data_IF_225827636463
#
_entry.id   IF_225827636463
#
_cell.length_a   1.000
_cell.length_b   1.000
_cell.length_c   1.000
_cell.angle_alpha   90.00
_cell.angle_beta   90.00
_cell.angle_gamma   90.00
#
_symmetry.space_group_name_H-M   'P 1'
#
loop_
_entity.id
_entity.type
_entity.pdbx_description
1 polymer ?
#
# COMPACT_ATOMS: atom_id res chain seq x y z
N UNK A 1 -7.81 -2.30 -20.70
CA UNK A 1 -7.29 -0.98 -19.78
C UNK A 1 -8.70 -0.68 -18.96
N UNK A 2 -8.57 -0.01 -18.12
CA UNK A 2 -9.57 0.46 -17.14
C UNK A 2 -9.18 1.74 -17.16
N UNK A 3 -10.52 2.48 -17.14
CA UNK A 3 -10.06 3.98 -17.16
C UNK A 3 -10.75 4.98 -15.03
N UNK A 4 -10.49 5.91 -15.11
CA UNK A 4 -10.75 6.75 -13.74
C UNK A 4 -11.91 7.23 -13.74
N UNK A 5 -12.69 7.02 -12.80
CA UNK A 5 -14.00 7.26 -12.68
C UNK A 5 -13.82 8.76 -11.58
N UNK A 6 -14.05 9.91 -11.87
CA UNK A 6 -13.90 11.55 -11.14
C UNK A 6 -14.72 11.36 -10.24
N UNK A 7 -15.18 10.40 -9.96
CA UNK A 7 -15.83 10.94 -8.57
C UNK A 7 -15.92 9.53 -7.39
N UNK A 8 -14.56 8.97 -7.60
CA UNK A 8 -14.46 7.44 -7.08
C UNK A 8 -12.81 8.59 -6.24
N UNK A 9 -12.92 8.03 -5.01
CA UNK A 9 -12.15 8.18 -4.11
C UNK A 9 -10.93 6.98 -4.40
N UNK A 10 -9.47 7.14 -4.74
CA UNK A 10 -8.73 5.95 -4.77
C UNK A 10 -7.34 6.25 -4.22
N UNK A 11 -7.20 5.08 -3.01
CA UNK A 11 -5.72 5.15 -2.32
C UNK A 11 -5.46 3.56 -2.47
N UNK A 12 -4.04 3.93 -2.13
CA UNK A 12 -3.14 2.52 -2.32
C UNK A 12 -2.19 2.78 -1.13
N UNK A 13 -2.37 1.21 -0.32
CA UNK A 13 -1.12 1.22 0.85
C UNK A 13 -0.34 0.28 0.27
N UNK A 14 0.76 0.21 0.40
CA UNK A 14 1.88 -0.59 0.16
C UNK A 14 2.89 -1.37 1.05
N UNK A 15 2.94 -2.20 1.18
CA UNK A 15 4.52 -2.83 2.30
C UNK A 15 5.71 -2.87 1.33
N UNK A 16 6.84 -3.18 1.82
CA UNK A 16 8.37 -3.90 1.79
C UNK A 16 8.46 -4.60 2.85
N UNK A 17 8.90 -6.04 2.39
CA UNK A 17 9.13 -6.64 3.43
C UNK A 17 11.02 -7.78 2.64
N UNK A 18 11.63 -6.55 1.94
CA UNK A 18 13.13 -7.24 1.55
C UNK A 18 14.23 -5.92 1.49
N UNK A 19 15.27 -6.24 1.66
CA UNK A 19 16.56 -5.47 2.22
C UNK A 19 17.35 -6.02 0.81
N UNK A 20 17.91 -4.60 0.68
CA UNK A 20 19.20 -4.86 -0.66
C UNK A 20 20.64 -5.14 0.23
N UNK A 21 21.03 -6.15 -0.88
CA UNK A 21 22.13 -7.48 -0.40
C UNK A 21 23.30 -6.33 -1.00
N UNK A 22 24.81 -7.14 -0.96
CA UNK A 22 25.87 -6.24 -1.28
C UNK A 22 25.77 -5.90 -2.71
N UNK A 23 25.44 -6.86 -3.94
CA UNK A 23 25.07 -6.93 -4.97
C UNK A 23 24.03 -6.07 -5.20
N UNK A 24 23.16 -5.10 -5.33
CA UNK A 24 21.81 -4.52 -5.26
C UNK A 24 20.70 -4.97 -5.62
N UNK A 25 20.48 -6.15 -5.12
CA UNK A 25 19.62 -7.47 -5.36
C UNK A 25 19.16 -7.63 -4.30
N UNK A 26 17.67 -7.64 -3.56
CA UNK A 26 16.96 -7.58 -2.97
C UNK A 26 16.37 -9.12 -2.23
N UNK A 27 16.58 -9.11 -0.91
CA UNK A 27 16.62 -10.47 -0.14
C UNK A 27 15.20 -9.84 0.65
N UNK A 28 14.43 -11.17 1.24
CA UNK A 28 13.41 -11.13 1.85
C UNK A 28 13.73 -10.74 3.44
N UNK A 29 13.57 -10.39 4.20
CA UNK A 29 13.63 -9.80 5.64
C UNK A 29 13.44 -11.17 6.54
N UNK A 30 14.29 -10.98 7.34
CA UNK A 30 13.83 -11.92 8.88
C UNK A 30 12.21 -11.91 9.31
N UNK A 31 11.56 -12.49 9.22
CA UNK A 31 9.67 -12.01 9.60
C UNK A 31 9.22 -11.97 7.93
N UNK A 32 9.61 -11.89 6.92
CA UNK A 32 8.60 -12.11 5.69
C UNK A 32 7.86 -13.50 5.86
N UNK A 33 6.61 -14.08 5.50
CA UNK A 33 6.71 -15.23 5.93
C UNK A 33 6.52 -16.21 5.23
N UNK A 34 7.15 -17.48 5.46
CA UNK A 34 8.03 -17.95 5.12
C UNK A 34 8.25 -18.61 3.82
N UNK A 35 6.89 -18.95 3.61
CA UNK A 35 5.88 -19.48 1.91
C UNK A 35 6.40 -18.29 0.88
N UNK A 36 7.04 -17.12 1.29
CA UNK A 36 7.06 -15.75 0.32
C UNK A 36 8.29 -15.90 -0.30
N UNK A 37 9.48 -16.36 0.57
CA UNK A 37 10.76 -16.24 0.65
C UNK A 37 11.32 -16.59 -0.74
N UNK A 38 10.75 -17.71 -1.48
CA UNK A 38 11.29 -17.87 -3.04
C UNK A 38 10.85 -16.50 -3.94
N UNK A 39 9.46 -16.93 -3.62
CA UNK A 39 8.56 -15.25 -4.93
C UNK A 39 9.63 -14.32 -4.52
N UNK A 40 9.81 -13.75 -3.04
CA UNK A 40 10.34 -12.61 -3.19
C UNK A 40 11.76 -12.40 -3.31
N UNK A 41 12.46 -13.74 -3.60
CA UNK A 41 14.13 -13.84 -4.25
C UNK A 41 13.77 -13.55 -5.72
N UNK A 42 12.94 -14.06 -6.01
CA UNK A 42 12.94 -13.82 -7.99
C UNK A 42 12.32 -12.64 -8.39
N UNK A 43 11.42 -11.87 -7.82
CA UNK A 43 10.71 -10.42 -8.13
C UNK A 43 12.63 -10.37 -7.49
N UNK A 44 13.36 -9.91 -6.54
CA UNK A 44 14.25 -9.09 -6.05
C UNK A 44 15.20 -9.37 -6.71
N UNK A 45 15.40 -10.41 -7.46
CA UNK A 45 16.57 -10.74 -8.45
C UNK A 45 16.53 -10.04 -10.04
N UNK A 46 14.99 -9.13 -10.47
CA UNK A 46 14.78 -8.87 -11.79
C UNK A 46 16.38 -8.29 -12.22
N UNK A 47 16.34 -8.65 -13.69
CA UNK A 47 17.06 -7.42 -14.03
C UNK A 47 17.51 -5.74 -14.32
N UNK A 48 15.80 -5.05 -14.01
CA UNK A 48 15.65 -3.87 -13.65
C UNK A 48 15.70 -3.98 -12.16
N UNK A 49 16.20 -2.32 -11.75
CA UNK A 49 16.52 -2.57 -10.24
C UNK A 49 15.43 -1.87 -9.74
N UNK A 50 14.30 -1.27 -10.29
CA UNK A 50 12.97 -0.62 -9.88
C UNK A 50 12.05 -1.62 -9.21
N UNK A 51 12.18 -2.70 -10.15
CA UNK A 51 11.38 -4.10 -9.68
C UNK A 51 11.52 -4.89 -8.72
N UNK A 52 13.05 -4.50 -7.69
CA UNK A 52 13.49 -5.65 -7.10
C UNK A 52 12.77 -5.80 -5.77
N UNK A 53 12.51 -4.03 -4.93
CA UNK A 53 11.67 -4.04 -3.97
C UNK A 53 10.15 -4.65 -3.75
N UNK A 54 9.68 -5.39 -2.85
CA UNK A 54 8.77 -6.31 -2.98
C UNK A 54 7.98 -6.72 -1.33
N UNK A 55 7.39 -7.27 -1.43
CA UNK A 55 6.72 -7.35 0.13
C UNK A 55 6.24 -9.32 0.41
N UNK A 56 7.35 -9.94 -0.48
CA UNK A 56 7.18 -11.23 -0.99
C UNK A 56 6.96 -11.72 -2.12
N UNK A 57 5.59 -11.07 -2.59
CA UNK A 57 5.02 -11.90 -3.74
C UNK A 57 4.61 -10.73 -4.96
N UNK A 58 4.46 -9.26 -4.37
CA UNK A 58 4.75 -7.98 -4.91
C UNK A 58 5.58 -6.90 -4.68
N UNK A 59 5.57 -6.40 -6.10
CA UNK A 59 7.10 -5.61 -6.58
C UNK A 59 6.41 -4.43 -5.53
N UNK A 60 6.97 -3.49 -4.99
CA UNK A 60 6.51 -2.00 -4.88
C UNK A 60 5.97 -1.62 -6.03
N UNK A 61 6.85 -1.46 -7.09
CA UNK A 61 6.36 0.02 -7.99
C UNK A 61 4.73 -1.16 -8.42
N UNK A 62 5.11 -1.84 -8.87
CA UNK A 62 3.53 -2.79 -8.60
C UNK A 62 2.03 -2.08 -7.87
N UNK A 63 2.61 -1.95 -6.60
CA UNK A 63 1.44 -1.76 -5.70
C UNK A 63 1.06 -0.24 -5.26
N UNK A 64 2.02 0.48 -5.93
CA UNK A 64 2.12 1.73 -5.48
C UNK A 64 0.85 2.60 -6.58
N UNK A 65 0.60 2.12 -8.26
CA UNK A 65 -0.71 2.30 -8.48
C UNK A 65 -0.66 1.77 -10.04
N UNK A 66 -1.41 1.61 -10.77
CA UNK A 66 -1.48 1.25 -12.11
C UNK A 66 -0.46 2.21 -12.85
N UNK A 67 0.23 1.32 -14.00
CA UNK A 67 1.52 2.63 -14.82
C UNK A 67 0.25 3.58 -15.36
N UNK A 68 0.76 4.36 -15.98
CA UNK A 68 0.06 5.84 -16.96
C UNK A 68 -1.38 6.14 -16.14
N UNK A 69 -1.97 5.57 -14.92
CA UNK A 69 -3.34 6.15 -14.55
C UNK A 69 -2.45 7.65 -13.41
N UNK A 70 -3.27 8.62 -13.50
CA UNK A 70 -2.66 9.84 -12.62
C UNK A 70 -2.64 9.54 -11.11
N UNK A 71 -1.83 9.69 -10.74
CA UNK A 71 -1.54 9.43 -9.27
C UNK A 71 -0.67 10.75 -8.74
N UNK A 72 -0.79 10.60 -6.81
CA UNK A 72 -0.57 11.89 -6.33
C UNK A 72 0.33 10.63 -4.94
N UNK A 73 1.22 11.25 -4.07
CA UNK A 73 2.12 10.95 -3.38
C UNK A 73 1.42 11.82 -1.88
N UNK A 74 0.89 11.34 -0.82
CA UNK A 74 0.24 11.84 0.20
C UNK A 74 0.78 11.27 1.43
N UNK A 75 0.79 12.11 2.50
CA UNK A 75 1.39 11.51 3.97
C UNK A 75 -0.22 10.79 5.04
N UNK A 76 0.69 10.19 5.72
CA UNK A 76 -0.13 9.71 6.53
C UNK A 76 -1.22 10.61 7.34
N UNK A 77 -0.55 11.73 7.48
CA UNK A 77 -1.63 13.17 7.98
C UNK A 77 -2.61 13.55 7.47
N UNK A 78 -2.39 13.69 5.84
CA UNK A 78 -3.41 13.89 5.15
C UNK A 78 -4.37 13.43 4.81
N UNK A 79 -5.91 14.22 4.70
CA UNK A 79 -7.02 13.03 4.58
C UNK A 79 -6.80 12.94 2.91
N UNK A 80 -6.92 11.40 3.21
CA UNK A 80 -6.79 10.79 2.00
C UNK A 80 -8.42 10.54 0.78
N UNK A 81 -9.16 11.79 0.70
CA UNK A 81 -10.06 12.28 -0.01
C UNK A 81 -10.33 13.27 -1.30
N UNK A 82 -9.12 13.02 -1.98
CA UNK A 82 -9.28 13.38 -3.47
C UNK A 82 -9.71 12.33 -4.59
N UNK A 83 -10.91 12.86 -5.85
CA UNK A 83 -11.32 11.96 -6.33
C UNK A 83 -11.15 12.03 -7.82
N UNK A 84 -10.50 10.72 -8.18
CA UNK A 84 -10.33 10.74 -9.84
C UNK A 84 -8.89 10.41 -9.84
N UNK A 85 -8.13 10.23 -8.55
CA UNK A 85 -6.33 9.97 -8.87
C UNK A 85 -6.12 9.17 -7.62
N UNK A 86 -5.20 8.50 -8.03
CA UNK A 86 -4.51 7.54 -7.07
C UNK A 86 -4.15 8.43 -5.97
N UNK A 87 -4.02 7.88 -4.92
CA UNK A 87 -3.33 8.77 -3.76
C UNK A 87 -2.67 7.43 -3.08
N UNK A 88 -1.43 7.85 -3.36
CA UNK A 88 -0.19 6.50 -2.94
C UNK A 88 0.11 7.25 -1.33
N UNK A 89 -0.03 6.09 -0.31
CA UNK A 89 0.01 6.04 0.94
C UNK A 89 1.76 5.62 0.83
N UNK A 90 2.52 6.21 2.24
CA UNK A 90 3.90 5.99 2.16
C UNK A 90 4.06 4.42 2.35
N UNK A 91 5.18 3.90 1.92
CA UNK A 91 5.01 2.37 2.13
C UNK A 91 5.55 2.03 3.53
N UNK A 92 4.88 1.14 3.57
CA UNK A 92 5.02 0.61 5.34
C UNK A 92 6.47 -0.23 5.16
N UNK A 93 7.10 -0.22 6.13
CA UNK A 93 8.36 -0.60 6.20
C UNK A 93 8.69 -2.12 7.24
N UNK A 94 8.73 -2.99 6.17
CA UNK A 94 8.93 -4.26 7.03
C UNK A 94 7.19 -4.89 7.29
N UNK A 95 6.65 -4.48 6.58
CA UNK A 95 4.88 -5.30 6.36
C UNK A 95 5.23 -5.91 4.97
N UNK A 96 5.30 -7.63 4.94
CA UNK A 96 5.07 -7.98 3.71
C UNK A 96 3.47 -8.58 3.59
N UNK A 97 3.02 -8.92 2.51
CA UNK A 97 2.18 -9.01 1.72
C UNK A 97 0.80 -9.80 2.46
N UNK A 98 0.93 -10.43 3.54
CA UNK A 98 0.31 -10.81 4.05
C UNK A 98 -0.48 -10.83 5.89
N UNK A 99 0.80 -9.53 6.06
CA UNK A 99 0.95 -8.85 7.25
C UNK A 99 -0.81 -7.71 7.36
N UNK A 100 -0.73 -7.51 5.91
CA UNK A 100 -1.54 -6.43 5.77
C UNK A 100 -3.09 -7.43 6.09
N UNK A 101 -3.30 -8.64 6.56
CA UNK A 101 -4.62 -9.50 6.69
C UNK A 101 -4.27 -10.17 7.89
N UNK A 102 -3.23 -10.20 8.69
CA UNK A 102 -2.52 -10.39 10.21
C UNK A 102 -2.40 -12.12 10.08
N UNK A 103 -2.74 -12.73 8.81
CA UNK A 103 -2.45 -13.96 9.06
C UNK A 103 -0.93 -14.66 9.05
N UNK A 104 0.34 -13.65 9.25
CA UNK A 104 1.28 -14.14 9.48
C UNK A 104 1.47 -14.34 10.80
N UNK A 105 1.07 -15.41 11.13
CA UNK A 105 1.21 -16.19 12.24
C UNK A 105 2.47 -16.62 13.44
N UNK A 106 3.56 -16.07 12.44
CA UNK A 106 4.88 -16.84 12.90
C UNK A 106 5.81 -15.15 13.04
N UNK A 107 5.07 -14.05 12.38
CA UNK A 107 5.95 -12.86 12.72
C UNK A 107 5.27 -11.89 13.92
N UNK A 108 5.92 -12.33 14.91
CA UNK A 108 5.54 -11.74 16.09
C UNK A 108 5.76 -10.15 16.28
N UNK A 109 6.62 -9.57 15.31
CA UNK A 109 7.14 -8.20 15.06
C UNK A 109 5.37 -7.59 15.00
N UNK A 110 4.83 -7.94 13.80
CA UNK A 110 2.97 -7.89 13.64
C UNK A 110 2.61 -7.46 14.78
N UNK A 111 1.49 -6.28 15.13
CA UNK A 111 1.03 -6.66 16.58
C UNK A 111 -0.64 -6.41 16.34
N UNK A 112 -1.30 -7.32 16.72
CA UNK A 112 -2.70 -7.31 16.19
C UNK A 112 -3.03 -5.80 16.41
N UNK A 113 -2.91 -5.07 17.60
CA UNK A 113 -3.07 -3.62 18.03
C UNK A 113 -2.64 -2.61 16.76
N UNK A 114 -1.38 -2.98 16.37
CA UNK A 114 -1.01 -2.20 15.15
C UNK A 114 -2.07 -2.31 13.45
N UNK A 115 -2.44 -4.11 13.59
CA UNK A 115 -3.10 -3.95 12.70
C UNK A 115 -4.90 -3.41 12.44
N UNK A 116 -4.99 -3.28 13.75
CA UNK A 116 -6.18 -2.61 14.22
C UNK A 116 -6.58 -0.90 13.86
N UNK A 117 -5.47 -0.75 14.61
CA UNK A 117 -4.73 0.56 14.14
C UNK A 117 -4.83 1.26 12.47
N UNK A 118 -4.22 0.44 11.53
CA UNK A 118 -4.30 0.43 10.66
C UNK A 118 -5.37 0.35 9.85
N UNK A 119 -5.93 -0.31 10.04
CA UNK A 119 -7.83 -0.60 9.72
C UNK A 119 -8.61 0.10 9.97
N UNK A 120 -8.49 0.75 11.11
CA UNK A 120 -8.95 1.92 11.60
C UNK A 120 -8.67 3.07 10.97
N UNK A 121 -7.51 3.78 10.58
CA UNK A 121 -6.92 4.41 10.12
C UNK A 121 -8.01 4.59 8.65
N UNK A 122 -7.81 3.57 7.93
CA UNK A 122 -8.62 3.09 6.49
C UNK A 122 -10.31 3.94 6.48
N UNK A 123 -10.97 3.53 7.83
CA UNK A 123 -12.18 3.64 8.14
C UNK A 123 -12.55 5.01 8.52
N UNK A 124 -11.49 5.57 9.21
CA UNK A 124 -11.28 6.90 9.20
C UNK A 124 -11.10 8.11 8.06
N UNK A 125 -10.21 7.59 6.98
CA UNK A 125 -9.92 8.00 5.66
C UNK A 125 -11.93 7.79 5.05
N UNK A 126 -12.31 7.10 4.98
CA UNK A 126 -13.81 6.71 4.46
C UNK A 126 -14.67 7.55 5.04
N UNK A 127 -14.61 7.77 6.45
CA UNK A 127 -15.41 8.80 6.69
C UNK A 127 -15.34 10.11 6.47
N UNK A 128 -14.07 10.50 6.32
CA UNK A 128 -14.16 11.84 5.75
C UNK A 128 -14.34 11.90 4.43
N UNK A 129 -14.45 10.91 3.25
CA UNK A 129 -14.99 10.91 2.24
C UNK A 129 -16.45 11.51 2.14
N UNK A 130 -17.32 10.34 2.98
CA UNK A 130 -18.04 10.44 3.52
C UNK A 130 -18.71 11.73 3.59
N UNK A 131 -17.63 12.63 4.81
CA UNK A 131 -18.29 14.02 5.00
C UNK A 131 -17.86 15.19 4.24
N UNK A 132 -17.13 14.95 2.93
CA UNK A 132 -16.86 15.68 2.17
C UNK A 132 -17.94 16.01 0.69
N UNK A 133 -18.70 14.50 1.13
CA UNK A 133 -19.95 14.39 -0.07
C UNK A 133 -21.18 15.12 0.70
N UNK A 134 -21.14 14.81 1.52
CA UNK A 134 -22.17 15.58 2.34
C UNK A 134 -22.29 17.31 2.22
N UNK A 135 -21.10 17.74 2.33
CA UNK A 135 -21.08 18.83 2.48
C UNK A 135 -21.01 19.68 0.95
N UNK A 136 -20.85 18.74 -0.49
CA UNK A 136 -20.84 18.96 -1.49
C UNK A 136 -22.45 18.92 -2.05
N UNK A 137 -23.00 18.20 -1.50
CA UNK A 137 -24.75 18.18 -1.73
C UNK A 137 -25.57 19.47 -1.02
N UNK A 138 -25.00 19.61 0.21
CA UNK A 138 -25.61 20.89 0.73
C UNK A 138 -25.59 22.24 -0.07
N UNK A 139 -24.29 22.47 -0.63
CA UNK A 139 -23.62 23.64 -1.22
C UNK A 139 -24.30 23.53 -2.98
N UNK A 140 -25.09 22.72 -2.82
CA UNK A 140 -25.47 22.28 -4.58
C UNK A 140 -27.27 22.67 -4.34
N UNK A 141 -27.85 22.47 -3.00
CA UNK A 141 -29.18 22.84 -2.70
C UNK A 141 -29.58 23.98 -2.74
N UNK A 142 -28.33 25.04 -2.27
CA UNK A 142 -28.93 26.09 -1.91
C UNK A 142 -28.67 27.17 -2.99
#
# INVERSE_FOLDING_TARGET
MTSMNPNITYTTYTGVSSHTGPLGYENPDLGTFFLMDTTSRIIGHDAREEWRKNDGVVPVISSLHPSNQPFVNVTNDEPATRRGIWQVKPIIQGWDHVDFIGVDFLDFKRKGAELANFYTGIINDLLRVEATEGKGTQLKAS
#
